data_IF_415674008357
#
_entry.id   IF_415674008357
#
_cell.length_a   1.000
_cell.length_b   1.000
_cell.length_c   1.000
_cell.angle_alpha   90.00
_cell.angle_beta   90.00
_cell.angle_gamma   90.00
#
_symmetry.space_group_name_H-M   'P 1'
#
loop_
_entity.id
_entity.type
_entity.pdbx_description
1 polymer ?
#
# COMPACT_ATOMS: atom_id res chain seq x y z
N UNK A 1 23.09 -50.34 -9.17
CA UNK A 1 21.87 -49.82 -10.19
C UNK A 1 21.02 -49.01 -8.47
N UNK A 2 20.87 -47.32 -9.53
CA UNK A 2 20.60 -46.43 -8.96
C UNK A 2 19.81 -46.44 -7.61
N UNK A 3 19.61 -45.32 -6.69
CA UNK A 3 19.16 -44.08 -6.99
C UNK A 3 20.01 -42.85 -5.86
N UNK A 4 20.06 -42.14 -6.70
CA UNK A 4 20.65 -40.71 -6.01
C UNK A 4 19.33 -39.65 -5.79
N UNK A 5 18.81 -39.60 -4.94
CA UNK A 5 17.68 -38.63 -4.35
C UNK A 5 17.90 -37.53 -4.49
N UNK A 6 18.05 -37.05 -5.51
CA UNK A 6 18.18 -35.44 -5.25
C UNK A 6 16.74 -34.72 -4.65
N UNK A 7 16.90 -34.00 -3.26
CA UNK A 7 15.88 -33.46 -2.32
C UNK A 7 16.00 -31.64 -2.94
N UNK A 8 15.48 -31.32 -3.80
CA UNK A 8 15.69 -29.87 -3.86
C UNK A 8 14.50 -29.30 -2.72
N UNK A 9 14.95 -28.80 -1.74
CA UNK A 9 14.53 -28.27 -0.65
C UNK A 9 13.89 -26.60 -1.17
N UNK A 10 12.85 -26.68 -1.61
CA UNK A 10 11.65 -25.48 -1.88
C UNK A 10 11.94 -24.52 -0.65
N UNK A 11 12.49 -23.77 -0.54
CA UNK A 11 12.46 -22.58 0.21
C UNK A 11 11.18 -22.01 0.22
N UNK A 12 10.31 -22.51 0.61
CA UNK A 12 9.14 -21.03 0.98
C UNK A 12 9.28 -20.81 1.77
N UNK A 13 8.99 -19.24 0.95
CA UNK A 13 9.64 -18.33 2.11
C UNK A 13 7.75 -17.51 2.75
N UNK A 14 7.54 -18.24 3.70
CA UNK A 14 6.60 -17.84 4.26
C UNK A 14 6.48 -16.22 4.87
N UNK A 15 6.42 -15.47 4.44
CA UNK A 15 6.19 -13.74 5.14
C UNK A 15 4.98 -14.01 5.92
N UNK A 16 4.96 -14.13 6.86
CA UNK A 16 3.89 -13.95 8.18
C UNK A 16 4.57 -13.27 9.04
N UNK A 17 4.25 -11.93 9.24
CA UNK A 17 4.35 -10.94 10.52
C UNK A 17 3.79 -9.56 10.26
N UNK A 18 2.86 -8.68 10.50
CA UNK A 18 2.24 -9.17 12.01
C UNK A 18 0.39 -9.06 12.11
N UNK A 19 -0.52 -9.84 12.18
CA UNK A 19 -1.49 -9.37 12.85
C UNK A 19 -1.52 -8.61 14.39
N UNK A 20 -1.44 -7.06 14.23
CA UNK A 20 -1.32 -6.43 15.30
C UNK A 20 -3.31 -6.31 15.91
N UNK A 21 -3.67 -7.41 16.04
CA UNK A 21 -4.91 -7.39 16.91
C UNK A 21 -5.33 -6.32 18.13
N UNK A 22 -5.58 -4.91 17.84
CA UNK A 22 -6.20 -3.94 18.54
C UNK A 22 -7.24 -2.94 17.84
N UNK A 23 -8.02 -3.37 17.53
CA UNK A 23 -8.89 -3.13 16.46
C UNK A 23 -9.53 -1.05 16.11
N UNK A 24 -8.22 -0.75 15.40
CA UNK A 24 -8.53 0.16 14.72
C UNK A 24 -9.28 0.15 13.27
N UNK A 25 -10.29 -0.30 13.30
CA UNK A 25 -11.30 -0.36 12.78
C UNK A 25 -11.09 0.57 11.20
N UNK A 26 -10.83 -0.07 10.38
CA UNK A 26 -10.54 0.83 9.05
C UNK A 26 -9.27 1.37 8.74
N UNK A 27 -8.55 1.28 9.59
CA UNK A 27 -6.90 1.36 9.87
C UNK A 27 -6.02 0.41 9.16
N UNK A 28 -5.55 0.62 8.02
CA UNK A 28 -4.57 -0.75 7.42
C UNK A 28 -2.67 0.02 7.12
N UNK A 29 -1.90 -0.93 7.55
CA UNK A 29 -0.57 -0.58 7.40
C UNK A 29 -0.01 -1.86 6.85
N UNK A 30 0.77 -1.14 5.39
CA UNK A 30 1.27 -1.86 4.67
C UNK A 30 2.89 -1.73 4.68
N UNK A 31 3.96 -2.94 4.25
CA UNK A 31 5.33 -2.60 4.02
C UNK A 31 6.01 -3.18 2.91
N UNK A 32 6.05 -2.33 1.93
CA UNK A 32 6.76 -2.35 0.53
C UNK A 32 8.35 -2.33 0.67
N UNK A 33 8.72 -3.70 1.25
CA UNK A 33 10.37 -4.12 1.11
C UNK A 33 11.31 -3.86 -0.31
N UNK A 34 10.44 -3.82 -1.35
CA UNK A 34 11.28 -3.47 -2.59
C UNK A 34 10.41 -2.78 -3.00
N UNK A 35 11.01 -1.52 -2.93
CA UNK A 35 10.09 -0.37 -3.68
C UNK A 35 10.31 -0.60 -5.18
N UNK A 36 11.23 -1.10 -5.61
CA UNK A 36 11.42 -1.53 -7.14
C UNK A 36 10.26 -2.03 -7.82
N UNK A 37 9.32 -2.66 -6.52
CA UNK A 37 8.26 -3.56 -7.69
C UNK A 37 6.96 -3.12 -7.37
N UNK A 38 6.05 -2.84 -8.13
CA UNK A 38 4.53 -2.69 -8.44
C UNK A 38 3.92 -3.63 -7.31
N UNK A 39 3.05 -3.32 -6.43
CA UNK A 39 2.03 -3.72 -5.45
C UNK A 39 1.07 -2.96 -5.61
N UNK A 40 -0.17 -3.86 -5.03
CA UNK A 40 -1.53 -3.89 -4.61
C UNK A 40 -1.85 -4.25 -3.76
N UNK A 41 -3.10 -3.48 -3.13
CA UNK A 41 -3.05 -3.62 -1.61
C UNK A 41 -4.62 -3.49 -1.49
N UNK A 42 -5.04 -4.42 -0.84
CA UNK A 42 -6.83 -4.29 -0.50
C UNK A 42 -7.15 -4.31 0.62
N UNK A 43 -7.49 -2.63 1.34
CA UNK A 43 -8.10 -2.75 2.58
C UNK A 43 -9.34 -3.03 2.53
N UNK A 44 -9.96 -3.34 3.64
CA UNK A 44 -11.18 -4.01 3.70
C UNK A 44 -12.12 -3.39 4.77
N UNK A 45 -12.68 -2.02 4.49
CA UNK A 45 -13.26 -1.23 5.42
C UNK A 45 -14.65 -1.78 5.59
N UNK A 46 -15.19 -1.84 7.06
CA UNK A 46 -15.89 -2.72 7.42
C UNK A 46 -16.99 -2.14 8.22
N UNK A 47 -17.30 -0.84 7.50
CA UNK A 47 -18.28 0.03 8.15
C UNK A 47 -17.91 1.45 7.18
N UNK A 48 -18.74 1.31 6.25
CA UNK A 48 -18.68 2.71 5.18
C UNK A 48 -19.61 3.50 5.21
N UNK A 49 -20.27 4.02 6.25
CA UNK A 49 -21.65 4.29 6.88
C UNK A 49 -20.78 5.32 7.99
N UNK A 50 -20.84 6.52 7.02
CA UNK A 50 -19.76 7.67 7.55
C UNK A 50 -18.25 7.78 7.73
N UNK A 51 -17.61 6.98 6.70
CA UNK A 51 -16.88 7.26 6.23
C UNK A 51 -16.60 7.94 5.11
N UNK A 52 -16.22 9.67 5.15
CA UNK A 52 -16.42 10.40 3.90
C UNK A 52 -15.11 10.68 3.15
N UNK A 53 -13.73 10.23 4.46
CA UNK A 53 -12.26 10.69 3.84
C UNK A 53 -12.02 9.43 4.29
N UNK A 54 -10.71 9.43 3.28
CA UNK A 54 -9.36 8.75 3.38
C UNK A 54 -8.40 9.64 3.81
N UNK A 55 -7.30 9.35 5.02
CA UNK A 55 -5.63 9.58 5.18
C UNK A 55 -4.89 8.43 4.76
N UNK A 56 -3.85 8.93 4.61
CA UNK A 56 -2.61 8.21 4.02
C UNK A 56 -1.77 8.63 4.83
N UNK A 57 -0.34 7.82 5.48
CA UNK A 57 0.78 8.47 5.89
C UNK A 57 2.23 7.35 5.23
N UNK A 58 2.94 7.95 4.48
CA UNK A 58 3.55 7.37 4.00
C UNK A 58 5.05 7.77 4.60
N UNK A 59 5.78 6.27 4.99
CA UNK A 59 7.16 6.92 5.82
C UNK A 59 8.12 5.82 5.30
N UNK A 60 9.47 6.42 5.10
CA UNK A 60 10.17 5.40 4.75
C UNK A 60 11.38 6.26 4.04
N UNK A 61 11.99 5.93 3.25
CA UNK A 61 12.60 6.10 1.89
C UNK A 61 12.80 5.71 0.67
N UNK A 62 13.50 6.13 -0.60
CA UNK A 62 13.09 5.61 -1.71
C UNK A 62 14.17 6.10 -2.73
N UNK A 63 15.09 5.16 -3.61
CA UNK A 63 15.64 6.13 -4.60
C UNK A 63 15.50 6.18 -5.78
N UNK A 64 14.94 6.85 -5.82
CA UNK A 64 13.84 7.12 -6.73
C UNK A 64 12.57 8.46 -6.87
N UNK A 65 11.60 7.81 -7.77
CA UNK A 65 10.16 8.64 -7.04
C UNK A 65 9.28 7.25 -7.84
N UNK A 66 8.04 7.57 -7.04
CA UNK A 66 6.92 6.70 -7.11
C UNK A 66 5.58 7.53 -6.98
N UNK A 67 4.59 7.01 -7.33
CA UNK A 67 3.21 7.01 -6.98
C UNK A 67 2.31 6.04 -6.09
N UNK A 68 1.19 6.84 -5.61
CA UNK A 68 0.42 6.03 -4.60
C UNK A 68 -1.12 6.10 -5.13
N UNK A 69 -1.64 5.30 -5.74
CA UNK A 69 -2.86 5.96 -6.01
C UNK A 69 -3.97 4.97 -5.09
N UNK A 70 -4.72 5.84 -4.70
CA UNK A 70 -6.27 4.86 -4.48
C UNK A 70 -7.43 4.74 -5.33
N UNK A 71 -7.77 3.83 -5.35
CA UNK A 71 -8.70 3.54 -6.73
C UNK A 71 -9.79 2.81 -6.13
N UNK A 72 -10.88 2.98 -6.87
CA UNK A 72 -12.26 2.58 -7.00
C UNK A 72 -12.01 0.83 -7.17
N UNK A 73 -12.82 0.23 -6.48
CA UNK A 73 -13.05 -1.70 -6.57
C UNK A 73 -12.93 -2.05 -7.55
N UNK A 74 -13.93 -1.32 -8.64
CA UNK A 74 -13.95 -2.11 -9.92
C UNK A 74 -13.05 -1.54 -10.47
N UNK A 75 -11.87 -0.89 -10.35
CA UNK A 75 -10.92 -0.48 -11.16
C UNK A 75 -10.12 -1.39 -11.86
N UNK A 76 -9.99 -1.29 -12.94
CA UNK A 76 -9.02 -2.51 -13.86
C UNK A 76 -7.65 -1.88 -13.89
N UNK A 77 -6.58 -2.97 -13.00
CA UNK A 77 -5.25 -2.36 -12.46
C UNK A 77 -4.56 -2.90 -13.79
N UNK A 78 -5.03 -3.41 -14.33
CA UNK A 78 -4.26 -3.98 -16.30
C UNK A 78 -4.14 -2.86 -16.55
N UNK A 79 -4.84 -1.90 -17.07
CA UNK A 79 -5.21 -0.40 -17.58
C UNK A 79 -4.28 0.33 -16.93
N UNK A 80 -3.26 0.82 -17.70
CA UNK A 80 -2.12 1.95 -17.94
C UNK A 80 -2.35 2.64 -16.48
N UNK A 81 -1.82 2.22 -15.22
CA UNK A 81 -1.46 2.80 -14.52
C UNK A 81 -0.17 3.14 -14.33
N UNK A 82 0.42 3.85 -15.18
CA UNK A 82 1.36 4.82 -15.47
C UNK A 82 2.29 6.20 -14.60
N UNK A 83 3.32 6.33 -14.28
CA UNK A 83 3.70 7.53 -13.21
C UNK A 83 3.36 8.50 -14.32
N UNK A 84 2.83 8.90 -15.27
CA UNK A 84 2.78 10.12 -16.60
C UNK A 84 1.09 10.50 -16.03
N UNK A 85 -0.26 9.84 -15.39
CA UNK A 85 -1.45 10.15 -15.76
C UNK A 85 -1.55 10.93 -14.15
N UNK A 86 -1.36 10.56 -13.06
CA UNK A 86 -1.80 10.63 -11.85
C UNK A 86 -1.23 11.18 -10.91
N UNK A 87 -0.76 12.91 -10.95
CA UNK A 87 -0.50 13.86 -10.24
C UNK A 87 -0.57 14.00 -8.84
N UNK A 88 -1.68 13.36 -8.04
CA UNK A 88 -2.06 13.80 -6.87
C UNK A 88 -1.43 13.35 -5.61
N UNK A 89 0.03 11.89 -6.00
CA UNK A 89 -0.24 11.49 -4.90
C UNK A 89 1.79 10.97 -5.33
N UNK A 90 2.68 11.87 -5.81
CA UNK A 90 3.76 11.80 -5.85
C UNK A 90 4.86 11.74 -4.91
N UNK A 91 5.65 10.21 -4.49
CA UNK A 91 6.70 10.37 -3.92
C UNK A 91 8.05 10.89 -4.73
N UNK A 92 8.98 11.58 -4.05
CA UNK A 92 10.76 11.95 -4.83
C UNK A 92 11.49 11.28 -3.74
N UNK A 93 12.47 11.47 -4.21
CA UNK A 93 13.95 10.42 -3.60
C UNK A 93 14.06 11.09 -2.62
N UNK A 94 14.68 10.12 -1.84
CA UNK A 94 15.37 10.42 -0.61
C UNK A 94 14.30 10.02 0.61
N UNK A 95 14.58 10.54 2.29
CA UNK A 95 13.18 10.11 3.08
C UNK A 95 11.98 10.95 3.01
N UNK A 96 10.70 9.79 2.85
CA UNK A 96 9.72 9.79 2.82
C UNK A 96 8.60 9.94 4.41
N UNK A 97 8.53 11.20 4.41
CA UNK A 97 6.92 11.20 5.53
C UNK A 97 6.22 12.46 5.02
N UNK A 98 5.62 12.01 4.86
CA UNK A 98 3.93 12.65 3.58
C UNK A 98 3.18 12.08 3.96
N UNK A 99 1.58 12.74 3.90
CA UNK A 99 0.46 12.74 4.17
C UNK A 99 -0.22 13.06 2.99
N UNK A 100 -1.47 12.29 2.70
CA UNK A 100 -2.37 12.65 2.11
C UNK A 100 -3.62 12.59 2.64
N UNK A 101 -4.47 13.56 2.18
CA UNK A 101 -5.78 13.25 2.58
C UNK A 101 -6.96 13.47 1.42
N UNK A 102 -8.07 13.01 1.52
CA UNK A 102 -9.28 13.36 0.26
C UNK A 102 -10.16 12.96 0.56
N UNK A 103 -11.32 13.30 0.10
CA UNK A 103 -12.67 12.17 -0.02
C UNK A 103 -12.69 11.20 -0.22
N UNK A 104 -13.30 10.27 0.20
CA UNK A 104 -13.79 8.41 -0.12
C UNK A 104 -15.32 8.60 -0.84
N UNK A 105 -15.28 8.16 -1.66
CA UNK A 105 -16.86 8.38 -1.85
C UNK A 105 -16.78 6.58 -2.76
N UNK A 106 -16.13 5.85 -1.60
CA UNK A 106 -16.57 4.18 -1.64
C UNK A 106 -17.40 3.47 -1.13
N UNK A 107 -18.50 4.02 -1.74
CA UNK A 107 -20.17 3.29 -2.20
C UNK A 107 -20.12 1.38 -1.60
N UNK A 108 -19.52 1.17 -0.36
CA UNK A 108 -19.83 -0.05 0.26
C UNK A 108 -18.70 -1.20 -0.49
N UNK A 109 -17.51 -0.63 -0.81
CA UNK A 109 -16.73 -1.62 -1.54
C UNK A 109 -15.52 -1.31 -1.47
N UNK A 110 -14.18 -2.96 -1.06
CA UNK A 110 -13.28 -2.81 -0.82
C UNK A 110 -12.37 -2.00 -2.26
N UNK A 111 -11.66 -0.26 -1.68
CA UNK A 111 -10.82 0.04 -2.75
C UNK A 111 -9.52 -0.59 -2.71
N UNK A 112 -9.00 -0.05 -4.22
CA UNK A 112 -7.63 -0.91 -4.28
C UNK A 112 -6.68 0.45 -4.12
N UNK A 113 -5.47 0.11 -3.68
CA UNK A 113 -4.23 1.03 -3.09
C UNK A 113 -3.31 -0.03 -3.81
N UNK A 114 -2.86 0.80 -5.20
CA UNK A 114 -1.92 0.66 -5.86
C UNK A 114 -0.54 1.67 -5.91
N UNK A 115 0.35 0.99 -5.69
CA UNK A 115 1.79 1.56 -5.58
C UNK A 115 2.69 1.60 -6.83
N UNK A 116 3.34 2.69 -7.66
CA UNK A 116 3.78 2.31 -8.26
C UNK A 116 5.14 3.00 -8.38
N UNK A 117 6.18 2.19 -8.80
CA UNK A 117 7.67 2.38 -8.48
C UNK A 117 7.77 3.26 -10.16
N UNK A 118 7.88 4.56 -10.56
CA UNK A 118 8.67 5.55 -11.34
C UNK A 118 9.89 5.50 -11.69
N UNK A 119 10.85 5.47 -10.89
CA UNK A 119 11.91 5.25 -10.87
C UNK A 119 12.75 4.80 -9.83
N UNK A 120 12.07 4.14 -8.90
CA UNK A 120 12.81 3.74 -7.68
C UNK A 120 13.05 2.31 -7.65
N UNK A 121 13.91 1.83 -7.36
CA UNK A 121 14.51 0.66 -7.30
C UNK A 121 14.85 -0.06 -5.58
N UNK A 122 15.72 0.68 -4.91
CA UNK A 122 16.07 0.85 -3.96
C UNK A 122 14.87 1.18 -2.49
N UNK A 123 15.25 1.01 -1.45
CA UNK A 123 14.48 1.73 0.02
C UNK A 123 13.15 0.97 0.31
N UNK A 124 12.76 1.51 1.27
CA UNK A 124 11.25 0.61 2.14
C UNK A 124 10.52 2.11 2.32
N UNK A 125 9.56 1.59 2.08
CA UNK A 125 8.31 1.90 2.65
C UNK A 125 7.05 1.64 3.24
N UNK A 126 6.83 2.33 4.83
CA UNK A 126 5.39 2.12 5.59
C UNK A 126 4.21 2.80 4.86
N UNK A 127 3.23 1.81 4.45
CA UNK A 127 1.77 2.58 4.03
C UNK A 127 0.91 2.50 4.81
N UNK A 128 0.37 3.39 5.90
CA UNK A 128 -0.70 3.75 6.70
C UNK A 128 -2.12 4.47 5.80
N UNK A 129 -2.73 3.72 5.33
CA UNK A 129 -4.15 4.30 5.12
C UNK A 129 -5.54 4.16 6.59
N UNK A 130 -6.37 4.95 6.69
CA UNK A 130 -7.36 5.50 7.60
C UNK A 130 -8.52 5.76 6.74
N UNK A 131 -9.66 4.83 6.88
CA UNK A 131 -10.89 5.61 6.60
C UNK A 131 -11.65 6.35 7.62
N UNK A 132 -12.13 7.36 7.57
CA UNK A 132 -12.78 8.04 8.67
C UNK A 132 -11.79 8.62 9.58
N UNK A 133 -11.26 8.21 9.73
CA UNK A 133 -9.29 9.36 10.89
C UNK A 133 -8.76 9.69 9.91
N UNK A 134 -8.37 10.89 10.63
CA UNK A 134 -6.76 11.91 9.76
C UNK A 134 -6.12 11.33 10.92
N UNK A 135 -5.00 10.73 9.92
CA UNK A 135 -3.65 10.59 10.33
C UNK A 135 -2.71 11.28 10.66
N UNK A 136 -2.89 12.81 10.18
CA UNK A 136 -2.02 14.06 11.18
C UNK A 136 -2.37 14.22 12.49
N UNK A 137 -3.90 14.08 13.13
CA UNK A 137 -4.39 14.31 14.19
C UNK A 137 -4.02 13.17 14.93
N UNK A 138 -3.41 12.41 14.96
CA UNK A 138 -3.34 10.99 15.82
C UNK A 138 -2.44 11.47 16.97
N UNK A 139 -3.17 12.17 17.58
CA UNK A 139 -2.98 12.26 19.18
C UNK A 139 -3.31 11.52 20.21
N UNK A 140 -2.81 11.15 20.96
CA UNK A 140 -2.86 9.84 22.10
C UNK A 140 -4.20 10.16 23.16
#
# INVERSE_FOLDING_TARGET
MARTVVIRCLIIVVIVGALILLGNRNIYTYDVQDVGIRNNFKPQVSNPFGTEHYSMHVQGELDGTAELHLLGPKFDLNKEIDCTRYLCSKLDSGKIDKYFYDDYYGEFETPNLCYVPCTAKKGHLTITISFGRDLRKSWW
#
